data_IF_734204111813
#
_entry.id   IF_734204111813
#
_cell.length_a   1.000
_cell.length_b   1.000
_cell.length_c   1.000
_cell.angle_alpha   90.00
_cell.angle_beta   90.00
_cell.angle_gamma   90.00
#
_symmetry.space_group_name_H-M   'P 1'
#
loop_
_entity.id
_entity.type
_entity.pdbx_description
1 polymer ?
#
# COMPACT_ATOMS: atom_id res chain seq x y z
N UNK A 1 26.74 -46.99 -35.13
CA UNK A 1 25.84 -46.15 -33.73
C UNK A 1 26.06 -45.12 -34.01
N UNK A 2 24.94 -44.08 -34.81
CA UNK A 2 25.47 -42.59 -34.44
C UNK A 2 24.50 -42.47 -33.44
N UNK A 3 24.79 -41.58 -32.49
CA UNK A 3 24.11 -41.11 -31.37
C UNK A 3 23.20 -39.73 -31.78
N UNK A 4 21.80 -40.00 -32.35
CA UNK A 4 21.24 -38.55 -32.81
C UNK A 4 20.90 -37.74 -31.54
N UNK A 5 21.64 -36.72 -30.92
CA UNK A 5 21.39 -35.56 -30.47
C UNK A 5 20.11 -34.96 -30.35
N UNK A 6 19.05 -35.28 -29.40
CA UNK A 6 18.19 -34.75 -29.38
C UNK A 6 18.26 -33.07 -29.68
N UNK A 7 16.87 -32.69 -30.86
CA UNK A 7 17.27 -31.55 -31.14
C UNK A 7 16.52 -30.37 -30.02
N UNK A 8 17.74 -29.65 -29.58
CA UNK A 8 17.21 -28.53 -28.51
C UNK A 8 15.56 -28.22 -29.56
N UNK A 9 14.51 -28.28 -27.84
CA UNK A 9 13.27 -27.40 -28.40
C UNK A 9 13.48 -25.73 -27.89
N UNK A 10 12.56 -25.04 -29.16
CA UNK A 10 13.05 -23.94 -28.90
C UNK A 10 12.29 -22.97 -28.31
N UNK A 11 13.02 -22.62 -26.85
CA UNK A 11 12.26 -22.07 -26.14
C UNK A 11 11.81 -20.05 -27.12
N UNK A 12 10.39 -20.91 -27.23
CA UNK A 12 9.59 -19.23 -27.51
C UNK A 12 9.87 -18.71 -26.10
N UNK A 13 10.12 -17.25 -26.85
CA UNK A 13 10.06 -16.63 -25.83
C UNK A 13 8.78 -15.62 -25.31
N UNK A 14 8.21 -16.30 -24.31
CA UNK A 14 6.72 -15.97 -23.22
C UNK A 14 6.95 -14.41 -23.58
N UNK A 15 6.35 -13.46 -24.13
CA UNK A 15 5.99 -12.39 -24.41
C UNK A 15 4.75 -11.87 -23.34
N UNK A 16 5.41 -11.66 -22.10
CA UNK A 16 3.89 -11.09 -20.99
C UNK A 16 2.91 -10.10 -21.48
N UNK A 17 1.50 -10.15 -21.27
CA UNK A 17 0.44 -9.43 -21.44
C UNK A 17 1.02 -7.97 -20.69
N UNK A 18 0.69 -6.61 -21.42
CA UNK A 18 0.53 -5.95 -20.25
C UNK A 18 0.32 -5.55 -18.89
N UNK A 19 -0.73 -6.65 -18.50
CA UNK A 19 -0.92 -6.89 -17.30
C UNK A 19 -0.53 -7.99 -16.37
N UNK A 20 0.30 -8.20 -17.14
CA UNK A 20 1.36 -9.86 -16.43
C UNK A 20 2.31 -9.02 -16.17
N UNK A 21 3.01 -8.20 -17.01
CA UNK A 21 4.05 -7.21 -16.67
C UNK A 21 4.53 -6.01 -15.81
N UNK A 22 2.71 -5.62 -15.50
CA UNK A 22 2.87 -4.34 -14.31
C UNK A 22 2.36 -5.04 -12.72
N UNK A 23 1.66 -6.35 -12.90
CA UNK A 23 1.93 -7.43 -11.66
C UNK A 23 3.20 -7.73 -11.33
N UNK A 24 3.94 -8.29 -11.98
CA UNK A 24 5.26 -8.62 -11.90
C UNK A 24 5.96 -8.05 -11.54
N UNK A 25 6.32 -6.11 -12.14
CA UNK A 25 7.20 -5.49 -11.58
C UNK A 25 6.21 -5.02 -10.32
N UNK A 26 4.93 -4.98 -9.52
CA UNK A 26 4.49 -4.75 -8.72
C UNK A 26 4.75 -5.82 -7.31
N UNK A 27 4.87 -6.75 -7.64
CA UNK A 27 4.95 -7.89 -6.77
C UNK A 27 6.79 -7.47 -6.52
N UNK A 28 7.20 -7.23 -7.67
CA UNK A 28 9.05 -7.07 -6.93
C UNK A 28 9.08 -6.00 -6.39
N UNK A 29 8.47 -4.55 -6.59
CA UNK A 29 8.63 -3.58 -5.60
C UNK A 29 8.25 -4.03 -4.22
N UNK A 30 7.18 -5.02 -3.92
CA UNK A 30 6.36 -5.34 -2.23
C UNK A 30 7.69 -5.81 -1.78
N UNK A 31 7.95 -6.85 -2.72
CA UNK A 31 9.47 -7.65 -2.22
C UNK A 31 10.69 -7.53 -1.60
N UNK A 32 10.81 -6.67 -2.21
CA UNK A 32 12.47 -5.30 -1.92
C UNK A 32 11.57 -4.56 -0.96
N UNK A 33 10.57 -3.83 -0.81
CA UNK A 33 10.24 -3.12 0.14
C UNK A 33 10.62 -4.21 1.68
N UNK A 34 9.81 -5.23 1.57
CA UNK A 34 9.85 -6.60 2.90
C UNK A 34 11.17 -6.71 2.84
N UNK A 35 12.18 -6.81 1.65
CA UNK A 35 13.27 -7.38 2.12
C UNK A 35 14.42 -6.51 2.67
N UNK A 36 13.80 -5.04 2.17
CA UNK A 36 15.09 -3.93 2.69
C UNK A 36 14.47 -2.93 4.22
N UNK A 37 13.30 -3.36 4.48
CA UNK A 37 13.05 -2.77 5.36
C UNK A 37 12.62 -3.28 6.45
N UNK A 38 12.78 -2.83 7.80
CA UNK A 38 12.52 -3.55 8.89
C UNK A 38 11.07 -3.62 9.44
N UNK A 39 10.24 -2.66 9.29
CA UNK A 39 8.62 -2.31 9.75
C UNK A 39 7.81 -1.82 9.00
N UNK A 40 7.99 -2.48 7.61
CA UNK A 40 7.04 -1.79 6.70
C UNK A 40 5.55 -2.28 6.63
N UNK A 41 4.52 -0.93 6.42
CA UNK A 41 3.41 -1.54 6.83
C UNK A 41 2.63 -0.79 4.83
N UNK A 42 1.41 -1.34 4.86
CA UNK A 42 0.62 -1.72 3.42
C UNK A 42 -0.64 -0.12 4.16
N UNK A 43 -0.91 0.83 3.21
CA UNK A 43 -1.80 1.54 3.65
C UNK A 43 -3.58 1.06 3.32
N UNK A 44 -3.96 0.29 3.78
CA UNK A 44 -5.13 -0.03 2.94
C UNK A 44 -6.46 0.71 3.41
N UNK A 45 -6.88 1.06 2.66
CA UNK A 45 -8.49 2.41 2.81
C UNK A 45 -9.61 1.17 2.72
N UNK A 46 -9.87 0.35 1.88
CA UNK A 46 -10.71 -0.85 1.53
C UNK A 46 -11.35 0.18 0.01
N UNK A 47 -10.64 0.98 -0.18
CA UNK A 47 -11.03 1.27 -1.77
C UNK A 47 -10.03 1.00 -3.21
N UNK A 48 -11.02 0.35 -3.77
CA UNK A 48 -10.06 -0.39 -5.20
C UNK A 48 -8.48 -0.52 -5.78
N UNK A 49 -7.83 0.68 -4.98
CA UNK A 49 -6.47 0.65 -5.33
C UNK A 49 -5.41 -0.19 -4.41
N UNK A 50 -6.35 0.14 -2.87
CA UNK A 50 -5.57 -0.52 -1.87
C UNK A 50 -6.12 -2.09 -1.54
N UNK A 51 -7.18 -2.49 -2.39
CA UNK A 51 -7.52 -3.66 -2.68
C UNK A 51 -6.62 -4.57 -3.75
N UNK A 52 -6.22 -4.19 -5.16
CA UNK A 52 -5.76 -4.24 -5.82
C UNK A 52 -4.08 -4.68 -5.03
N UNK A 53 -3.45 -3.53 -4.37
CA UNK A 53 -2.51 -3.57 -3.94
C UNK A 53 -2.40 -4.90 -2.53
N UNK A 54 -3.27 -5.00 -1.86
CA UNK A 54 -3.06 -6.05 -0.78
C UNK A 54 -3.50 -7.49 -1.69
N UNK A 55 -4.09 -7.29 -2.79
CA UNK A 55 -4.34 -8.98 -3.71
C UNK A 55 -2.71 -9.33 -4.50
N UNK A 56 -1.86 -8.04 -4.33
CA UNK A 56 -0.73 -8.29 -5.28
C UNK A 56 0.46 -8.57 -4.38
N UNK A 57 0.14 -7.94 -2.67
CA UNK A 57 0.87 -8.60 -1.75
C UNK A 57 0.65 -9.88 -1.18
N UNK A 58 0.03 -10.61 -1.36
CA UNK A 58 -0.98 -11.42 -0.82
C UNK A 58 0.05 -12.53 -2.33
N UNK A 59 -0.19 -11.94 -3.38
CA UNK A 59 0.64 -12.99 -4.80
C UNK A 59 2.02 -12.58 -4.11
N UNK A 60 2.59 -11.92 -3.95
CA UNK A 60 4.28 -11.73 -3.52
C UNK A 60 4.26 -12.46 -2.70
N UNK A 61 3.62 -12.89 -1.20
CA UNK A 61 4.54 -13.89 0.36
C UNK A 61 3.60 -15.03 -0.06
N UNK A 62 2.58 -15.67 -1.04
CA UNK A 62 1.97 -16.74 -1.26
C UNK A 62 2.85 -18.14 -1.15
N UNK A 63 2.80 -19.33 -0.69
CA UNK A 63 1.69 -19.42 0.37
C UNK A 63 1.92 -18.87 2.00
N UNK A 64 3.07 -18.16 2.55
CA UNK A 64 3.28 -17.16 3.47
C UNK A 64 2.29 -16.40 3.89
N UNK A 65 2.87 -15.75 5.35
CA UNK A 65 1.89 -14.89 5.36
C UNK A 65 2.48 -13.81 5.37
N UNK A 66 1.76 -12.46 5.10
CA UNK A 66 1.91 -11.33 4.81
C UNK A 66 3.70 -10.51 5.92
N UNK A 67 4.71 -10.41 5.31
CA UNK A 67 5.28 -9.96 6.92
C UNK A 67 5.37 -8.83 7.29
N UNK A 68 4.28 -7.65 6.73
CA UNK A 68 3.87 -6.17 7.31
C UNK A 68 2.98 -6.35 8.06
N UNK A 69 2.30 -4.88 8.56
CA UNK A 69 0.41 -5.01 8.89
C UNK A 69 -0.02 -4.03 8.03
N UNK A 70 -1.70 -4.13 7.96
CA UNK A 70 -2.33 -3.09 7.34
C UNK A 70 -2.50 -2.12 7.70
N UNK A 71 -2.63 -0.89 7.22
CA UNK A 71 -3.15 0.31 8.60
C UNK A 71 -4.15 1.41 7.64
N UNK A 72 -5.13 1.78 8.20
CA UNK A 72 -6.09 2.12 8.24
C UNK A 72 -6.51 3.36 8.78
N UNK A 73 -6.41 4.59 8.37
CA UNK A 73 -6.77 5.69 8.84
C UNK A 73 -8.25 5.70 8.66
N UNK A 74 -8.95 6.14 10.07
CA UNK A 74 -10.18 5.81 9.93
C UNK A 74 -10.42 7.55 10.16
N UNK A 75 -11.37 8.37 9.25
CA UNK A 75 -12.14 9.71 9.52
C UNK A 75 -13.17 9.54 10.51
N UNK A 76 -13.90 8.26 10.57
CA UNK A 76 -14.82 8.65 11.39
C UNK A 76 -16.35 8.85 10.31
N UNK A 77 -16.15 9.52 8.81
CA UNK A 77 -17.07 9.49 7.57
C UNK A 77 -16.99 8.71 6.50
N UNK A 78 -16.44 6.96 6.95
CA UNK A 78 -16.64 6.24 6.14
C UNK A 78 -17.99 5.70 6.16
N UNK A 79 -18.29 5.13 5.07
CA UNK A 79 -19.38 4.44 4.63
C UNK A 79 -19.40 3.29 5.27
N UNK A 80 -20.29 2.92 6.23
CA UNK A 80 -20.98 1.56 6.81
C UNK A 80 -20.42 0.37 6.23
N UNK A 81 -21.08 0.19 4.63
CA UNK A 81 -20.32 -0.78 3.60
C UNK A 81 -19.32 -0.67 3.13
N UNK A 82 -18.60 0.00 2.99
CA UNK A 82 -16.90 0.14 3.05
C UNK A 82 -16.18 -0.17 4.27
N UNK A 83 -16.67 -0.18 5.36
CA UNK A 83 -16.04 -0.59 6.25
C UNK A 83 -16.28 -2.62 6.49
N UNK A 84 -17.70 -2.97 6.25
CA UNK A 84 -18.21 -4.05 6.40
C UNK A 84 -17.41 -5.17 5.24
N UNK A 85 -17.36 -4.21 4.01
CA UNK A 85 -16.34 -5.01 3.09
C UNK A 85 -14.91 -4.88 3.51
N UNK A 86 -14.46 -3.99 4.32
CA UNK A 86 -12.60 -4.12 4.49
C UNK A 86 -12.86 -4.95 5.55
N UNK A 87 -13.25 -5.00 6.40
CA UNK A 87 -13.10 -6.09 7.76
C UNK A 87 -13.07 -7.36 6.99
N UNK A 88 -14.08 -7.80 6.46
CA UNK A 88 -14.51 -9.06 5.88
C UNK A 88 -13.26 -9.45 4.46
N UNK A 89 -13.07 -8.44 3.75
CA UNK A 89 -11.67 -8.68 3.00
C UNK A 89 -10.53 -9.23 3.81
N UNK A 90 -9.98 -8.37 4.50
CA UNK A 90 -8.95 -8.51 5.79
C UNK A 90 -9.19 -9.61 6.26
N UNK A 91 -10.59 -10.13 6.45
CA UNK A 91 -10.13 -11.81 7.71
C UNK A 91 -9.49 -12.57 6.54
N UNK A 92 -9.51 -12.39 5.33
CA UNK A 92 -9.13 -13.37 4.56
C UNK A 92 -7.93 -13.51 4.09
N UNK A 93 -6.87 -12.65 4.54
CA UNK A 93 -5.66 -12.33 4.46
C UNK A 93 -5.09 -12.52 5.80
N UNK A 94 -4.13 -13.30 5.72
CA UNK A 94 -3.25 -13.74 6.78
C UNK A 94 -2.10 -12.15 7.30
N UNK A 95 -2.45 -11.00 7.41
CA UNK A 95 -2.38 -10.05 8.13
C UNK A 95 -2.86 -9.28 9.20
N UNK A 96 -2.55 -8.72 10.15
CA UNK A 96 -3.15 -7.83 10.87
C UNK A 96 -3.52 -6.79 10.24
N UNK A 97 -4.93 -5.69 10.43
CA UNK A 97 -5.40 -4.56 10.39
C UNK A 97 -5.13 -3.53 11.70
N UNK A 98 -4.23 -2.92 11.48
CA UNK A 98 -4.26 -1.59 12.56
C UNK A 98 -5.19 -0.37 11.82
N UNK A 99 -5.99 0.08 13.20
CA UNK A 99 -6.35 1.22 12.71
C UNK A 99 -6.56 2.44 13.54
N UNK A 100 -6.18 3.32 13.27
CA UNK A 100 -5.74 4.88 13.67
C UNK A 100 -6.88 5.74 13.62
N UNK A 101 -7.31 6.43 14.86
CA UNK A 101 -8.71 7.20 14.01
C UNK A 101 -8.63 8.66 13.50
N UNK A 102 -8.83 9.50 13.07
CA UNK A 102 -8.43 10.91 13.27
C UNK A 102 -9.44 11.53 14.39
N UNK A 103 -10.55 11.02 14.71
CA UNK A 103 -11.03 11.40 16.33
C UNK A 103 -10.17 11.04 17.18
N UNK A 104 -9.58 10.46 17.31
CA UNK A 104 -8.41 10.90 18.28
C UNK A 104 -7.31 11.15 18.42
N UNK A 105 -7.06 11.76 17.00
CA UNK A 105 -5.75 13.47 17.15
C UNK A 105 -7.10 14.08 17.53
N UNK A 106 -8.28 14.58 17.29
CA UNK A 106 -9.46 15.31 17.70
C UNK A 106 -9.19 15.67 18.73
N UNK A 107 -9.22 14.62 19.62
CA UNK A 107 -9.77 14.39 20.96
C UNK A 107 -8.54 14.98 21.60
N UNK A 108 -7.19 14.47 21.28
CA UNK A 108 -5.95 14.89 21.72
C UNK A 108 -5.40 16.31 21.53
N UNK A 109 -6.25 17.29 20.62
CA UNK A 109 -5.78 18.18 20.25
C UNK A 109 -5.01 18.41 19.51
N UNK A 110 -4.25 17.28 18.67
CA UNK A 110 -3.37 17.37 17.53
C UNK A 110 -3.80 18.19 16.11
N UNK A 111 -4.96 17.96 15.69
CA UNK A 111 -5.81 18.65 14.91
C UNK A 111 -7.05 18.98 15.07
N UNK A 112 -7.76 20.36 14.52
CA UNK A 112 -9.10 20.87 14.51
C UNK A 112 -9.77 20.48 13.26
N UNK A 113 -10.98 19.82 13.53
CA UNK A 113 -12.12 19.60 12.41
C UNK A 113 -12.68 21.24 12.68
N UNK A 114 -12.71 21.49 11.37
CA UNK A 114 -13.66 23.05 10.59
C UNK A 114 -15.18 22.38 10.51
N UNK A 115 -15.87 22.81 11.00
CA UNK A 115 -17.12 22.22 10.65
C UNK A 115 -17.64 22.83 8.74
N UNK A 116 -17.11 23.76 8.57
CA UNK A 116 -17.16 24.12 6.93
C UNK A 116 -16.11 24.21 6.07
N UNK A 117 -15.23 22.59 6.68
CA UNK A 117 -14.57 22.32 5.53
C UNK A 117 -14.92 21.87 4.38
N UNK A 118 -15.14 22.28 3.05
CA UNK A 118 -15.26 21.45 1.83
C UNK A 118 -14.91 20.17 2.06
N UNK A 119 -13.64 19.96 2.19
CA UNK A 119 -13.05 18.79 1.90
C UNK A 119 -12.80 17.56 3.35
N UNK A 120 -13.95 18.13 4.25
CA UNK A 120 -13.97 17.41 5.60
C UNK A 120 -12.90 17.25 6.56
N UNK A 121 -12.64 15.90 6.67
CA UNK A 121 -11.67 15.17 7.44
C UNK A 121 -10.36 14.54 6.84
N UNK A 122 -10.93 14.67 5.08
CA UNK A 122 -9.60 14.53 4.22
C UNK A 122 -8.03 14.96 4.92
N UNK A 123 -8.28 15.82 5.01
CA UNK A 123 -6.89 16.63 5.00
C UNK A 123 -5.81 16.54 6.81
N UNK A 124 -6.88 15.74 7.16
CA UNK A 124 -7.10 15.68 8.94
C UNK A 124 -6.22 14.56 8.57
N UNK A 125 -6.63 13.58 8.00
CA UNK A 125 -5.62 12.36 8.06
C UNK A 125 -3.81 12.64 8.29
N UNK A 126 -3.43 12.58 7.49
CA UNK A 126 -1.91 13.41 7.46
C UNK A 126 -1.48 13.30 8.41
N UNK A 127 -2.29 13.96 9.72
CA UNK A 127 -1.34 14.28 10.99
C UNK A 127 -1.54 12.71 11.87
N UNK A 128 -2.58 12.33 11.56
CA UNK A 128 -2.86 10.94 12.27
C UNK A 128 -1.91 9.58 11.71
N UNK A 129 -1.84 10.02 10.07
CA UNK A 129 -0.76 8.98 9.69
C UNK A 129 0.67 8.83 10.24
N UNK A 130 1.05 10.44 10.20
CA UNK A 130 2.55 10.09 10.88
C UNK A 130 2.68 10.30 12.19
N UNK A 131 1.30 10.17 12.97
CA UNK A 131 1.43 10.04 14.51
C UNK A 131 1.04 8.03 14.60
N UNK A 132 0.84 7.39 13.78
CA UNK A 132 0.34 5.89 13.59
C UNK A 132 2.15 5.53 13.22
N UNK A 133 2.62 5.76 12.14
CA UNK A 133 3.84 5.88 11.69
C UNK A 133 5.11 6.05 12.74
N UNK A 134 5.19 7.12 13.70
CA UNK A 134 6.06 7.12 14.82
C UNK A 134 5.41 6.35 16.18
N UNK A 135 4.07 6.15 16.41
CA UNK A 135 4.08 5.16 17.00
C UNK A 135 4.84 3.76 16.87
N UNK A 136 4.06 3.13 15.76
CA UNK A 136 4.29 1.73 15.18
C UNK A 136 6.01 1.44 14.48
N UNK A 137 7.03 2.82 14.69
CA UNK A 137 7.68 3.47 14.15
C UNK A 137 8.08 2.62 12.56
N UNK A 138 6.93 2.62 11.89
CA UNK A 138 7.31 2.08 10.26
C UNK A 138 8.59 2.94 9.57
N UNK A 139 8.92 2.03 9.05
CA UNK A 139 10.04 2.65 8.02
C UNK A 139 9.67 2.78 6.42
N UNK A 140 8.67 1.64 6.21
CA UNK A 140 8.66 1.98 4.47
C UNK A 140 6.82 1.81 5.08
N UNK A 141 6.26 2.63 4.25
CA UNK A 141 4.61 2.86 3.79
C UNK A 141 4.41 2.60 2.15
N UNK A 142 3.94 1.59 1.82
CA UNK A 142 3.45 1.00 0.77
C UNK A 142 2.07 1.66 0.15
N UNK A 143 1.95 2.42 -0.57
CA UNK A 143 0.79 3.47 -1.16
C UNK A 143 -0.20 2.94 -2.34
N UNK A 144 -1.10 2.99 -2.45
CA UNK A 144 -1.63 2.73 -3.72
C UNK A 144 -2.03 3.76 -4.51
N UNK A 145 -1.25 4.63 -4.81
CA UNK A 145 -1.78 5.87 -5.40
C UNK A 145 -0.97 5.91 -6.57
N UNK A 146 -1.50 6.31 -7.94
CA UNK A 146 -0.98 6.15 -9.09
C UNK A 146 -0.73 7.36 -9.87
N UNK A 147 0.12 7.39 -10.95
CA UNK A 147 0.71 8.48 -11.53
C UNK A 147 -0.60 9.20 -12.53
N UNK A 148 -1.37 8.80 -12.91
CA UNK A 148 -2.91 8.95 -13.73
C UNK A 148 -4.04 9.72 -13.14
N UNK A 149 -3.97 9.60 -11.81
CA UNK A 149 -4.84 10.01 -10.98
C UNK A 149 -5.19 11.08 -10.94
N UNK A 150 -3.67 12.18 -10.98
CA UNK A 150 -4.08 13.66 -10.75
C UNK A 150 -2.83 14.58 -11.65
N UNK A 151 -2.57 15.55 -12.03
CA UNK A 151 -1.65 15.92 -12.41
C UNK A 151 -0.31 15.95 -12.20
N UNK A 152 -0.04 16.66 -10.92
CA UNK A 152 0.57 16.77 -10.60
C UNK A 152 1.85 15.29 -10.05
N UNK A 153 1.16 14.77 -9.88
CA UNK A 153 1.29 12.88 -10.04
C UNK A 153 1.90 12.38 -10.80
N UNK A 154 1.94 13.26 -12.22
CA UNK A 154 2.77 12.90 -13.72
C UNK A 154 4.36 12.49 -13.62
N UNK A 155 4.83 13.12 -12.68
CA UNK A 155 6.51 12.64 -12.47
C UNK A 155 6.51 12.26 -11.19
N UNK A 156 5.86 11.57 -10.20
CA UNK A 156 6.22 10.62 -9.09
C UNK A 156 7.23 9.81 -9.40
N UNK A 157 7.97 9.30 -8.15
CA UNK A 157 9.18 8.37 -8.33
C UNK A 157 8.35 7.11 -7.97
N UNK A 158 8.49 5.57 -8.17
CA UNK A 158 8.16 5.02 -7.00
C UNK A 158 7.96 5.02 -5.76
N UNK A 159 9.22 4.84 -5.59
CA UNK A 159 9.60 5.40 -3.69
C UNK A 159 10.22 7.16 -3.62
N UNK A 160 9.38 7.19 -2.53
CA UNK A 160 9.24 8.55 -1.81
C UNK A 160 9.74 8.81 -0.67
N UNK A 161 11.36 9.18 -0.65
CA UNK A 161 12.26 9.16 0.58
C UNK A 161 11.46 10.30 1.09
N UNK A 162 11.20 9.93 2.57
CA UNK A 162 10.68 11.20 3.90
C UNK A 162 11.97 11.32 4.82
N UNK A 163 12.20 12.51 5.14
CA UNK A 163 13.06 13.28 6.41
C UNK A 163 12.36 13.11 7.76
N UNK A 164 13.42 12.81 8.56
CA UNK A 164 12.83 12.27 10.17
C UNK A 164 11.70 13.02 10.67
N UNK A 165 10.90 14.31 10.07
CA UNK A 165 9.99 14.84 9.86
C UNK A 165 8.52 14.57 9.40
N UNK A 166 8.71 13.25 8.20
CA UNK A 166 7.97 13.46 7.28
C UNK A 166 7.78 14.21 5.93
N UNK A 167 8.75 15.06 5.66
CA UNK A 167 8.76 15.99 5.10
C UNK A 167 9.08 15.39 3.59
N UNK A 168 9.03 15.77 2.48
CA UNK A 168 9.40 14.84 1.43
C UNK A 168 11.03 15.61 0.69
N UNK A 169 11.51 14.86 0.62
CA UNK A 169 13.13 15.61 0.38
C UNK A 169 13.23 14.76 -1.37
N UNK A 170 13.86 16.38 -2.06
CA UNK A 170 13.97 16.15 -3.28
C UNK A 170 14.93 15.28 -4.14
N UNK A 171 15.47 14.49 -3.16
CA UNK A 171 16.77 13.82 -3.87
C UNK A 171 16.48 12.56 -5.06
#
# INVERSE_FOLDING_TARGET
MSLLTPAAVPRTARTLSHLAALEAESIHMIREVAAEFERPVLMFSGGKDSIVLAHLARKAFAPGRLPFPLLHIDTGHNFPETLIFRDSFVAGLPAQLIVRSVEDSIRAGRVEEKPDSPSGRNPLQSVTLLDAIREFQFDAALGGARRDEEKARAKERCFSVRDRFGAWDPR
#
